data_IF_275745840332
#
_entry.id   IF_275745840332
#
_cell.length_a   1.000
_cell.length_b   1.000
_cell.length_c   1.000
_cell.angle_alpha   90.00
_cell.angle_beta   90.00
_cell.angle_gamma   90.00
#
_symmetry.space_group_name_H-M   'P 1'
#
loop_
_entity.id
_entity.type
_entity.pdbx_description
1 polymer ?
#
# COMPACT_ATOMS: atom_id res chain seq x y z
N UNK A 1 12.10 -3.39 21.11
CA UNK A 1 11.56 -2.58 19.83
C UNK A 1 12.90 -1.17 19.62
N UNK A 2 13.25 -0.48 20.53
CA UNK A 2 14.33 0.57 19.87
C UNK A 2 15.78 -0.14 19.12
N UNK A 3 15.81 -1.36 19.58
CA UNK A 3 17.26 -1.59 18.81
C UNK A 3 16.84 -2.31 17.08
N UNK A 4 15.56 -2.33 16.84
CA UNK A 4 14.92 -2.65 15.89
C UNK A 4 14.70 -1.22 14.85
N UNK A 5 14.34 -0.15 15.96
CA UNK A 5 14.06 0.93 15.01
C UNK A 5 15.56 1.80 14.69
N UNK A 6 16.11 1.85 15.60
CA UNK A 6 17.79 1.66 15.03
C UNK A 6 18.22 1.04 14.65
N UNK A 7 18.20 -0.12 13.72
CA UNK A 7 18.50 -1.15 12.74
C UNK A 7 17.80 -0.70 11.67
N UNK A 8 16.41 -0.19 11.69
CA UNK A 8 15.93 0.05 10.53
C UNK A 8 15.67 1.93 10.19
N UNK A 9 16.63 2.56 10.96
CA UNK A 9 16.89 3.66 10.59
C UNK A 9 15.53 4.85 10.92
N UNK A 10 14.26 4.21 11.39
CA UNK A 10 13.13 4.77 11.77
C UNK A 10 13.26 5.79 12.95
N UNK A 11 12.72 7.49 12.97
CA UNK A 11 12.83 7.90 13.78
C UNK A 11 11.87 7.79 15.05
N UNK A 12 11.74 8.18 15.80
CA UNK A 12 10.95 8.07 17.22
C UNK A 12 10.98 8.76 18.18
N UNK A 13 9.30 9.27 19.14
CA UNK A 13 9.68 9.77 19.68
C UNK A 13 8.37 9.64 20.76
N UNK A 14 9.12 9.86 22.26
CA UNK A 14 8.40 9.07 23.62
C UNK A 14 8.33 10.82 24.17
N UNK A 15 7.11 9.89 25.54
CA UNK A 15 7.27 11.49 26.27
C UNK A 15 5.87 12.03 25.86
N UNK A 16 5.47 12.29 24.88
CA UNK A 16 4.67 13.00 24.33
C UNK A 16 3.04 12.88 24.61
N UNK A 17 2.06 14.01 25.19
CA UNK A 17 1.02 13.71 25.00
C UNK A 17 0.16 13.11 23.69
N UNK A 18 -0.04 11.99 23.41
CA UNK A 18 -0.48 11.45 21.75
C UNK A 18 -1.74 11.49 22.31
N UNK A 19 -2.60 11.40 23.07
CA UNK A 19 -3.84 12.17 23.73
C UNK A 19 -4.44 13.19 22.73
N UNK A 20 -3.76 13.91 23.32
CA UNK A 20 -3.84 15.51 22.92
C UNK A 20 -3.72 15.24 21.30
N UNK A 21 -2.14 14.99 21.03
CA UNK A 21 -2.33 15.03 19.39
C UNK A 21 -3.20 14.56 18.67
N UNK A 22 -3.85 12.82 19.38
CA UNK A 22 -5.12 12.90 18.39
C UNK A 22 -5.95 13.28 18.25
N UNK A 23 -6.34 14.22 19.56
CA UNK A 23 -7.62 15.40 19.84
C UNK A 23 -7.64 16.15 19.11
N UNK A 24 -6.23 16.68 18.56
CA UNK A 24 -5.84 17.84 17.91
C UNK A 24 -6.04 17.35 16.04
N UNK A 25 -5.29 15.84 15.57
CA UNK A 25 -5.81 15.41 14.75
C UNK A 25 -7.31 15.69 13.94
N UNK A 26 -8.09 14.95 15.19
CA UNK A 26 -9.20 14.37 14.74
C UNK A 26 -10.27 16.02 15.14
N UNK A 27 -9.71 16.96 15.00
CA UNK A 27 -10.73 18.10 14.84
C UNK A 27 -10.26 18.97 13.51
N UNK A 28 -8.72 18.86 13.11
CA UNK A 28 -7.86 19.27 12.09
C UNK A 28 -7.84 18.81 10.74
N UNK A 29 -8.77 17.22 11.02
CA UNK A 29 -7.75 16.59 9.93
C UNK A 29 -6.45 16.20 10.09
N UNK A 30 -6.04 15.47 9.10
CA UNK A 30 -4.62 14.82 8.92
C UNK A 30 -3.72 15.87 8.06
N UNK A 31 -2.85 15.98 8.83
CA UNK A 31 -2.07 17.42 8.98
C UNK A 31 -0.29 16.73 9.26
N UNK A 32 0.65 17.65 7.67
CA UNK A 32 2.09 17.33 7.53
C UNK A 32 2.48 17.43 8.89
N UNK A 33 3.80 16.76 9.63
CA UNK A 33 4.14 16.98 10.85
C UNK A 33 5.84 16.53 10.44
N UNK A 34 6.48 17.58 11.37
CA UNK A 34 7.89 17.01 11.37
C UNK A 34 8.40 16.74 12.92
N UNK A 35 9.74 16.24 13.34
CA UNK A 35 9.75 15.95 14.63
C UNK A 35 11.83 15.36 14.39
N UNK A 36 12.27 16.22 15.07
CA UNK A 36 14.12 15.93 15.19
C UNK A 36 14.56 16.48 15.93
N UNK A 37 15.89 16.50 16.29
CA UNK A 37 17.16 17.33 16.94
C UNK A 37 17.35 18.58 16.32
N UNK A 38 16.89 19.03 15.23
CA UNK A 38 16.95 20.80 15.14
C UNK A 38 15.97 21.18 15.60
N UNK A 39 16.34 22.65 16.04
CA UNK A 39 16.07 23.84 16.83
C UNK A 39 14.56 24.01 15.92
N UNK A 40 13.61 24.56 16.97
CA UNK A 40 12.23 24.61 16.60
C UNK A 40 11.85 25.14 15.09
N UNK A 41 12.42 26.61 14.58
CA UNK A 41 12.37 27.12 13.50
C UNK A 41 12.64 26.30 12.34
N UNK A 42 13.91 25.29 12.14
CA UNK A 42 13.96 24.40 11.15
C UNK A 42 12.94 23.16 11.15
N UNK A 43 12.81 22.72 12.28
CA UNK A 43 11.56 21.80 12.55
C UNK A 43 10.19 22.37 11.84
N UNK A 44 9.69 23.54 12.62
CA UNK A 44 8.44 23.84 12.25
C UNK A 44 8.57 24.52 10.86
N UNK A 45 9.42 24.87 9.69
CA UNK A 45 9.92 25.02 8.20
C UNK A 45 9.71 23.32 7.51
N UNK A 46 10.28 22.44 8.45
CA UNK A 46 10.19 21.46 7.53
C UNK A 46 9.04 20.40 7.73
N UNK A 47 8.27 20.58 8.35
CA UNK A 47 6.54 20.47 8.96
C UNK A 47 5.20 21.31 7.79
N UNK A 48 5.86 22.66 7.57
CA UNK A 48 5.19 23.53 6.66
C UNK A 48 5.30 22.89 5.11
N UNK A 49 6.42 22.60 5.00
CA UNK A 49 6.66 22.44 3.18
C UNK A 49 6.35 20.67 3.17
N UNK A 50 6.63 19.89 4.31
CA UNK A 50 5.83 18.51 4.28
C UNK A 50 4.50 18.20 3.27
N UNK A 51 5.37 17.00 2.11
CA UNK A 51 4.30 17.19 1.31
C UNK A 51 2.87 15.73 2.02
N UNK A 52 1.08 16.29 1.70
CA UNK A 52 0.88 14.84 2.15
C UNK A 52 1.03 14.02 1.16
N UNK A 53 0.30 12.53 1.56
CA UNK A 53 0.27 11.33 0.74
C UNK A 53 -0.31 11.96 -0.58
N UNK A 54 -1.61 12.34 -0.80
CA UNK A 54 -2.65 12.76 -1.59
C UNK A 54 -1.97 13.20 -3.21
N UNK A 55 -2.77 12.42 -3.79
CA UNK A 55 -2.20 12.84 -5.29
C UNK A 55 -0.77 12.70 -5.87
N UNK A 56 0.05 11.60 -4.74
CA UNK A 56 1.09 11.53 -4.95
C UNK A 56 1.29 9.21 -4.90
N UNK A 57 1.93 8.91 -5.88
CA UNK A 57 1.85 7.72 -6.66
C UNK A 57 3.13 6.77 -5.65
N UNK A 58 2.31 6.37 -4.69
CA UNK A 58 3.08 5.85 -3.49
C UNK A 58 3.43 4.15 -3.16
N UNK A 59 2.21 3.57 -4.57
CA UNK A 59 2.42 2.36 -4.94
C UNK A 59 3.58 1.46 -5.77
N UNK A 60 4.45 2.71 -6.25
CA UNK A 60 5.42 2.14 -7.40
C UNK A 60 6.53 2.51 -6.51
N UNK A 61 6.17 2.72 -5.32
CA UNK A 61 7.68 2.55 -4.06
C UNK A 61 7.65 1.43 -3.67
N UNK A 62 6.37 0.63 -3.32
CA UNK A 62 5.93 -0.52 -1.88
C UNK A 62 5.98 -2.00 -2.88
N UNK A 63 5.45 -1.92 -4.09
CA UNK A 63 5.25 -2.75 -5.13
C UNK A 63 6.47 -3.55 -5.44
N UNK A 64 6.09 -5.33 -5.10
CA UNK A 64 7.10 -6.12 -6.05
C UNK A 64 7.71 -5.71 -7.05
N UNK A 65 8.93 -5.91 -7.26
CA UNK A 65 9.50 -6.02 -8.46
C UNK A 65 9.50 -7.38 -9.06
N UNK A 66 9.46 -7.97 -8.61
CA UNK A 66 9.24 -9.84 -9.55
C UNK A 66 8.22 -10.59 -8.99
N UNK A 67 7.39 -11.18 -9.86
CA UNK A 67 6.37 -12.00 -9.51
C UNK A 67 7.05 -13.20 -8.75
N UNK A 68 6.27 -13.18 -7.95
CA UNK A 68 6.07 -14.37 -7.26
C UNK A 68 4.89 -15.61 -6.36
N UNK A 69 4.98 -16.56 -6.46
CA UNK A 69 4.00 -17.41 -6.15
C UNK A 69 3.88 -18.04 -4.42
N UNK A 70 2.72 -18.43 -3.99
CA UNK A 70 2.12 -18.70 -2.89
C UNK A 70 0.91 -20.02 -2.95
N UNK A 71 1.11 -20.66 -2.35
CA UNK A 71 -0.12 -21.73 -1.91
C UNK A 71 0.25 -22.79 -3.36
N UNK A 72 -1.00 -23.59 -3.46
CA UNK A 72 -0.95 -24.87 -4.49
C UNK A 72 -2.67 -25.33 -4.80
N UNK A 73 -3.31 -24.38 -4.28
CA UNK A 73 -4.61 -24.83 -4.74
C UNK A 73 -5.32 -24.66 -5.95
N UNK A 74 -6.34 -25.51 -6.22
CA UNK A 74 -6.53 -25.66 -7.41
C UNK A 74 -6.81 -24.73 -8.30
N UNK A 75 -7.35 -23.37 -8.08
CA UNK A 75 -8.18 -22.53 -8.50
C UNK A 75 -6.52 -21.35 -8.47
N UNK A 76 -6.37 -20.44 -9.21
CA UNK A 76 -5.42 -19.40 -9.34
C UNK A 76 -6.09 -17.99 -9.35
N UNK A 77 -5.71 -17.55 -8.42
CA UNK A 77 -5.90 -15.78 -8.49
C UNK A 77 -4.66 -15.27 -8.48
N UNK A 78 -4.84 -14.10 -9.28
CA UNK A 78 -3.63 -13.21 -9.58
C UNK A 78 -4.00 -11.96 -8.73
N UNK A 79 -2.86 -11.57 -7.75
CA UNK A 79 -2.56 -10.46 -6.78
C UNK A 79 -2.10 -9.20 -7.25
N UNK A 80 -2.66 -7.68 -7.61
CA UNK A 80 -2.06 -7.30 -8.18
C UNK A 80 -1.50 -5.98 -6.70
N UNK A 81 0.13 -6.09 -6.40
CA UNK A 81 0.48 -5.78 -5.35
C UNK A 81 0.76 -3.73 -5.56
N UNK A 82 -0.41 -3.67 -4.32
CA UNK A 82 -0.12 -1.95 -4.24
C UNK A 82 0.59 -2.08 -3.34
N UNK A 83 1.57 -2.53 -2.39
CA UNK A 83 1.79 -2.79 -0.95
C UNK A 83 1.15 -3.54 0.01
N UNK A 84 1.55 -5.03 -0.54
CA UNK A 84 -0.08 -6.17 0.06
C UNK A 84 0.88 -6.66 1.26
N UNK A 85 0.16 -6.39 2.17
CA UNK A 85 0.51 -7.15 3.62
C UNK A 85 0.63 -8.82 3.15
N UNK A 86 1.73 -9.09 4.08
CA UNK A 86 1.78 -11.23 3.83
C UNK A 86 1.07 -11.42 4.21
N UNK A 87 0.21 -10.94 5.37
CA UNK A 87 -0.79 -11.58 6.07
C UNK A 87 -2.12 -11.79 4.77
N UNK A 88 -2.07 -11.19 3.87
CA UNK A 88 -3.23 -11.19 3.00
C UNK A 88 -2.66 -12.47 1.51
N UNK A 89 -1.49 -12.64 1.52
CA UNK A 89 -0.90 -13.63 0.16
C UNK A 89 -1.46 -14.78 1.44
N UNK A 90 -0.75 -14.91 2.90
CA UNK A 90 -1.03 -16.22 3.63
C UNK A 90 -2.41 -16.91 3.61
N UNK A 91 -2.98 -15.60 3.54
CA UNK A 91 -4.63 -16.28 4.02
C UNK A 91 -5.34 -16.47 2.43
N UNK A 92 -5.00 -15.79 1.27
CA UNK A 92 -5.34 -16.35 -0.20
C UNK A 92 -5.15 -17.49 -0.20
N UNK A 93 -3.17 -17.92 0.21
CA UNK A 93 -2.70 -18.89 -0.62
C UNK A 93 -3.40 -20.56 0.54
N UNK A 94 -4.31 -20.30 1.37
CA UNK A 94 -4.88 -21.42 2.49
C UNK A 94 -5.99 -22.13 1.32
N UNK A 95 -6.60 -21.44 0.07
CA UNK A 95 -7.66 -21.79 -0.37
C UNK A 95 -6.92 -21.59 -2.12
N UNK A 96 -6.22 -21.06 -2.53
CA UNK A 96 -6.08 -20.52 -3.79
C UNK A 96 -3.90 -20.98 -4.06
N UNK A 97 -3.67 -20.99 -5.52
CA UNK A 97 -2.93 -20.74 -5.64
C UNK A 97 -2.78 -19.34 -6.24
N UNK A 98 -2.13 -18.64 -5.63
CA UNK A 98 -1.73 -17.13 -5.35
C UNK A 98 -0.40 -16.60 -6.46
N UNK A 99 -0.49 -16.31 -7.47
CA UNK A 99 0.04 -14.98 -7.92
C UNK A 99 0.52 -13.69 -7.91
N UNK A 100 1.57 -13.26 -7.15
CA UNK A 100 1.37 -12.06 -6.34
C UNK A 100 2.63 -11.37 -7.76
N UNK A 101 1.66 -10.01 -8.61
CA UNK A 101 2.36 -9.94 -9.38
C UNK A 101 2.82 -8.10 -9.63
N UNK A 102 3.57 -7.46 -9.92
CA UNK A 102 3.77 -5.63 -9.66
C UNK A 102 2.51 -5.00 -10.33
N UNK A 103 2.62 -3.78 -9.07
CA UNK A 103 1.20 -3.22 -9.78
C UNK A 103 1.36 -2.73 -11.05
N UNK A 104 2.58 -2.47 -11.86
CA UNK A 104 2.49 -2.41 -13.47
C UNK A 104 2.23 -2.82 -13.88
N UNK A 105 2.05 -4.43 -14.03
CA UNK A 105 1.04 -5.22 -14.60
C UNK A 105 -0.05 -5.08 -15.56
N UNK A 106 -0.18 -4.93 -16.75
CA UNK A 106 -1.01 -4.54 -17.62
C UNK A 106 -2.30 -5.41 -17.83
N UNK A 107 -3.22 -5.17 -18.49
CA UNK A 107 -4.67 -6.14 -18.71
C UNK A 107 -4.05 -7.29 -19.52
N UNK A 108 -2.86 -7.46 -20.75
CA UNK A 108 -2.83 -8.59 -20.93
C UNK A 108 -1.85 -9.34 -20.61
N UNK A 109 -0.74 -8.57 -19.25
CA UNK A 109 -0.03 -9.98 -18.53
C UNK A 109 -0.99 -10.44 -17.81
N UNK A 110 -1.82 -9.73 -17.14
CA UNK A 110 -3.04 -10.39 -16.35
C UNK A 110 -3.51 -11.77 -16.90
N UNK A 111 -4.33 -11.62 -18.24
CA UNK A 111 -4.94 -12.14 -18.84
C UNK A 111 -3.85 -13.68 -19.33
N UNK A 112 -2.79 -13.17 -19.85
CA UNK A 112 -1.18 -14.32 -19.97
C UNK A 112 -1.08 -15.16 -18.84
N UNK A 113 -1.51 -14.70 -17.71
CA UNK A 113 -1.43 -15.92 -16.70
C UNK A 113 -2.92 -16.25 -16.02
N UNK A 114 -3.99 -16.75 -16.95
CA UNK A 114 -5.03 -17.11 -16.87
C UNK A 114 -5.47 -17.28 -15.61
N UNK A 115 -6.17 -16.50 -14.99
CA UNK A 115 -6.57 -16.08 -13.50
C UNK A 115 -8.04 -16.98 -13.15
N UNK A 116 -8.65 -17.70 -12.14
CA UNK A 116 -9.80 -17.90 -11.83
C UNK A 116 -10.38 -16.88 -11.51
N UNK A 117 -9.26 -15.56 -10.62
CA UNK A 117 -9.83 -14.55 -10.00
C UNK A 117 -8.71 -13.56 -9.59
N UNK A 118 -8.94 -12.43 -9.48
CA UNK A 118 -8.04 -11.35 -9.71
C UNK A 118 -7.99 -10.66 -8.07
N UNK A 119 -7.35 -10.28 -7.39
CA UNK A 119 -7.22 -9.48 -6.08
C UNK A 119 -6.65 -8.33 -6.36
N UNK A 120 -7.60 -6.84 -6.06
CA UNK A 120 -6.50 -5.76 -5.67
C UNK A 120 -6.59 -5.90 -4.57
N UNK A 121 -4.79 -5.64 -3.94
CA UNK A 121 -4.36 -5.69 -2.53
C UNK A 121 -4.34 -4.00 -1.94
N UNK A 122 -4.12 -4.09 -0.72
CA UNK A 122 -4.03 -3.07 -0.10
C UNK A 122 -2.71 -1.61 -0.61
N UNK A 123 -3.00 -0.54 -0.42
CA UNK A 123 -1.49 0.05 -0.80
C UNK A 123 -1.64 1.40 0.19
N UNK A 124 -0.52 2.00 0.01
CA UNK A 124 -0.71 3.97 0.72
C UNK A 124 -0.97 4.60 -0.45
N UNK A 125 -1.41 5.52 -0.32
CA UNK A 125 -1.39 7.01 -0.81
C UNK A 125 -3.22 6.93 -1.26
N UNK A 126 -3.77 7.37 -1.91
CA UNK A 126 -5.03 7.53 -2.38
C UNK A 126 -5.49 6.94 -3.49
N UNK A 127 -6.64 6.50 -3.94
CA UNK A 127 -7.33 6.02 -5.15
C UNK A 127 -6.68 6.82 -6.26
N UNK A 128 -7.21 8.30 -6.11
CA UNK A 128 -7.11 9.01 -7.07
C UNK A 128 -5.88 9.59 -7.77
N UNK A 129 -4.60 8.83 -7.12
CA UNK A 129 -3.50 8.51 -8.20
C UNK A 129 -3.20 7.51 -9.15
N UNK A 130 -4.07 6.65 -8.97
CA UNK A 130 -4.20 5.57 -10.07
C UNK A 130 -4.54 4.91 -11.04
N UNK A 131 -5.17 6.36 -11.76
CA UNK A 131 -5.70 6.38 -13.13
C UNK A 131 -4.78 4.86 -13.96
N UNK A 132 -3.95 4.33 -14.24
CA UNK A 132 -3.24 3.56 -14.64
C UNK A 132 -3.63 2.32 -14.54
N UNK A 133 -4.23 1.66 -13.44
CA UNK A 133 -4.61 0.76 -12.75
C UNK A 133 -6.03 0.94 -12.92
N UNK A 134 -6.77 1.67 -12.57
CA UNK A 134 -8.18 2.19 -13.06
C UNK A 134 -8.62 1.37 -14.56
N UNK A 135 -7.80 1.94 -15.66
CA UNK A 135 -8.18 1.09 -17.08
C UNK A 135 -7.46 0.19 -17.32
N UNK A 136 -6.82 -0.50 -16.24
CA UNK A 136 -6.41 -1.65 -16.58
C UNK A 136 -7.44 -3.04 -16.17
N UNK A 137 -8.14 -2.37 -14.80
CA UNK A 137 -9.55 -3.06 -14.33
C UNK A 137 -10.64 -2.58 -15.36
N UNK A 138 -10.75 -1.87 -16.10
CA UNK A 138 -11.71 -1.55 -17.34
C UNK A 138 -12.05 -2.60 -17.80
N UNK A 139 -10.68 -3.01 -18.46
CA UNK A 139 -10.32 -4.22 -19.31
C UNK A 139 -10.30 -5.57 -18.64
N UNK A 140 -10.51 -5.44 -17.41
CA UNK A 140 -11.21 -6.94 -17.04
C UNK A 140 -11.95 -7.19 -16.06
N UNK A 141 -12.94 -6.08 -15.78
CA UNK A 141 -14.29 -6.42 -15.38
C UNK A 141 -15.63 -7.39 -16.01
N UNK A 142 -16.15 -7.85 -15.50
CA UNK A 142 -16.73 -9.07 -16.10
C UNK A 142 -16.16 -10.49 -17.39
N UNK A 143 -14.58 -10.49 -17.06
CA UNK A 143 -13.38 -11.78 -17.57
C UNK A 143 -13.67 -12.21 -16.23
N UNK A 144 -13.71 -12.08 -15.31
CA UNK A 144 -12.66 -12.73 -13.91
C UNK A 144 -13.57 -12.28 -12.43
N UNK A 145 -13.61 -12.76 -11.83
CA UNK A 145 -14.54 -12.21 -10.41
C UNK A 145 -12.90 -11.23 -9.85
N UNK A 146 -13.34 -10.15 -9.78
CA UNK A 146 -12.41 -8.97 -8.57
C UNK A 146 -13.28 -8.85 -7.07
N UNK A 147 -12.00 -8.45 -6.55
CA UNK A 147 -12.00 -8.58 -4.40
C UNK A 147 -10.88 -7.63 -4.45
N UNK A 148 -11.15 -6.49 -4.51
CA UNK A 148 -10.13 -5.77 -3.30
C UNK A 148 -10.70 -5.09 -2.01
N UNK A 149 -9.46 -5.15 -1.72
CA UNK A 149 -9.34 -4.63 -0.52
C UNK A 149 -8.54 -3.11 0.24
N UNK A 150 -9.23 -2.58 1.04
CA UNK A 150 -8.75 -0.79 0.87
C UNK A 150 -8.29 -0.05 0.44
N UNK A 151 -6.78 0.03 -0.61
CA UNK A 151 -6.99 0.83 -2.07
C UNK A 151 -7.53 0.10 -3.58
N UNK A 152 -7.26 -1.26 -3.20
CA UNK A 152 -8.28 -1.50 -4.15
C UNK A 152 -9.92 -1.88 -4.05
N UNK A 153 -10.55 -1.75 -3.13
CA UNK A 153 -11.45 -0.99 -2.99
C UNK A 153 -12.36 0.19 -3.51
#
# INVERSE_FOLDING_TARGET
>A
MEGFLVQHRVPAIVGIDTRRLTRHLRRHGALPGAFGHADRVTVAAAARTARGTDGTDLVSRVTTRETYQHGDGARHVVALDYGIKTTMVHQLARRFRVTVVPATFDAEDIRALAPDGLFLSNGPGDPAALDAQVRVLDQLIGTVPIFGICLGH
#
